data_IF_670925025133
#
_entry.id   IF_670925025133
#
_cell.length_a   1.000
_cell.length_b   1.000
_cell.length_c   1.000
_cell.angle_alpha   90.00
_cell.angle_beta   90.00
_cell.angle_gamma   90.00
#
_symmetry.space_group_name_H-M   'P 1'
#
loop_
_entity.id
_entity.type
_entity.pdbx_description
1 polymer ?
#
# COMPACT_ATOMS: atom_id res chain seq x y z
N UNK A 1 -31.30 11.18 -36.74
CA UNK A 1 -31.83 9.89 -35.56
C UNK A 1 -30.89 9.06 -35.84
N UNK A 2 -30.56 8.95 -34.59
CA UNK A 2 -29.31 7.17 -34.60
C UNK A 2 -28.74 7.00 -33.30
N UNK A 3 -29.82 6.35 -32.27
CA UNK A 3 -29.27 6.36 -31.12
C UNK A 3 -28.51 5.04 -30.88
N UNK A 4 -27.26 5.50 -30.81
CA UNK A 4 -26.35 4.23 -30.76
C UNK A 4 -26.26 4.19 -28.48
N UNK A 5 -26.51 2.59 -28.84
CA UNK A 5 -26.82 1.97 -27.18
C UNK A 5 -25.07 1.95 -26.71
N UNK A 6 -25.06 2.13 -25.33
CA UNK A 6 -24.15 1.76 -24.28
C UNK A 6 -24.00 0.26 -23.39
N UNK A 7 -22.60 0.58 -23.75
CA UNK A 7 -22.27 -0.99 -23.70
C UNK A 7 -21.19 -0.34 -22.32
N UNK A 8 -21.42 -1.04 -20.97
CA UNK A 8 -20.31 -1.73 -20.34
C UNK A 8 -20.21 -2.91 -19.58
N UNK A 9 -19.44 -3.40 -20.57
CA UNK A 9 -19.26 -5.11 -20.18
C UNK A 9 -17.40 -5.15 -19.21
N UNK A 10 -18.25 -4.64 -17.58
CA UNK A 10 -17.08 -4.70 -16.83
C UNK A 10 -17.62 -6.01 -15.83
N UNK A 11 -17.10 -7.17 -15.98
CA UNK A 11 -17.50 -8.19 -15.31
C UNK A 11 -17.08 -8.26 -14.11
N UNK A 12 -17.31 -7.59 -12.97
CA UNK A 12 -17.00 -7.39 -11.10
C UNK A 12 -17.40 -9.01 -10.86
N UNK A 13 -16.70 -10.00 -10.66
CA UNK A 13 -16.65 -11.10 -9.47
C UNK A 13 -17.55 -10.49 -8.09
N UNK A 14 -18.71 -9.92 -7.94
CA UNK A 14 -19.04 -9.56 -6.60
C UNK A 14 -19.33 -10.72 -5.56
N UNK A 15 -18.17 -10.71 -4.94
CA UNK A 15 -18.24 -11.71 -3.54
C UNK A 15 -19.17 -11.55 -2.72
N UNK A 16 -20.71 -11.77 -3.03
CA UNK A 16 -21.28 -11.63 -1.85
C UNK A 16 -21.61 -12.45 -0.62
N UNK A 17 -20.70 -11.71 0.54
CA UNK A 17 -20.70 -12.41 1.69
C UNK A 17 -21.79 -11.32 2.69
N UNK A 18 -23.21 -12.58 2.43
CA UNK A 18 -24.75 -11.92 3.39
C UNK A 18 -23.84 -11.28 4.32
N UNK A 19 -24.52 -10.62 5.16
CA UNK A 19 -23.99 -9.79 6.54
C UNK A 19 -25.26 -10.38 7.26
N UNK A 20 -24.69 -11.17 8.37
CA UNK A 20 -25.29 -12.24 9.35
C UNK A 20 -25.64 -11.40 10.61
N UNK A 21 -27.42 -11.51 10.93
CA UNK A 21 -27.66 -10.66 11.92
C UNK A 21 -27.47 -10.73 13.07
N UNK A 22 -26.96 -9.59 14.18
CA UNK A 22 -26.73 -9.75 15.50
C UNK A 22 -27.58 -8.64 15.87
N UNK A 23 -28.68 -9.12 16.94
CA UNK A 23 -29.74 -8.65 17.86
C UNK A 23 -29.20 -8.19 19.29
N UNK A 24 -28.84 -7.05 19.41
CA UNK A 24 -28.99 -6.37 21.00
C UNK A 24 -29.49 -4.53 20.66
N UNK A 25 -29.50 -4.29 21.72
CA UNK A 25 -31.07 -3.13 21.34
C UNK A 25 -30.67 -1.81 21.82
N UNK A 26 -30.82 -0.82 20.99
CA UNK A 26 -30.86 0.70 21.11
C UNK A 26 -29.63 0.82 21.15
N UNK A 27 -29.40 2.16 20.54
CA UNK A 27 -28.50 3.54 19.58
C UNK A 27 -27.93 3.04 18.95
N UNK A 28 -28.18 2.40 17.52
CA UNK A 28 -27.48 2.24 16.44
C UNK A 28 -26.69 2.62 15.61
N UNK A 29 -26.05 3.82 15.91
CA UNK A 29 -25.42 4.77 14.84
C UNK A 29 -25.24 3.99 12.86
N UNK A 30 -26.29 4.40 12.65
CA UNK A 30 -26.20 4.27 10.76
C UNK A 30 -24.32 3.39 10.64
N UNK A 31 -24.89 2.25 10.63
CA UNK A 31 -23.34 1.58 10.72
C UNK A 31 -22.80 1.88 9.10
N UNK A 32 -22.46 2.40 8.95
CA UNK A 32 -21.64 3.15 7.97
C UNK A 32 -20.59 2.39 7.17
N UNK A 33 -21.13 2.45 5.82
CA UNK A 33 -21.13 1.35 5.13
C UNK A 33 -19.59 1.67 4.46
N UNK A 34 -18.87 0.80 5.42
CA UNK A 34 -17.49 0.45 4.73
C UNK A 34 -16.89 -0.07 3.50
N UNK A 35 -16.66 0.53 2.32
CA UNK A 35 -16.17 0.05 1.09
C UNK A 35 -14.81 -0.80 1.02
N UNK A 36 -14.44 -1.63 0.44
CA UNK A 36 -13.08 -2.56 0.41
C UNK A 36 -11.89 -1.58 -0.04
N UNK A 37 -12.04 -0.24 -0.28
CA UNK A 37 -10.78 0.59 -0.18
C UNK A 37 -10.59 1.60 1.04
N UNK A 38 -12.05 1.47 1.66
CA UNK A 38 -11.81 2.26 3.18
C UNK A 38 -11.06 1.47 4.16
N UNK A 39 -11.17 -0.27 4.08
CA UNK A 39 -10.68 -0.65 5.03
C UNK A 39 -9.12 -0.71 5.00
N UNK A 40 -8.22 -0.51 6.25
CA UNK A 40 -6.95 -0.35 6.26
C UNK A 40 -6.05 -1.78 6.49
N UNK A 41 -5.93 -2.15 4.97
CA UNK A 41 -5.16 -3.39 4.35
C UNK A 41 -3.60 -3.57 5.12
N UNK A 42 -3.26 -2.85 5.92
CA UNK A 42 -2.00 -2.68 6.61
C UNK A 42 -1.33 -2.80 7.68
N UNK A 43 -2.11 -3.93 8.73
CA UNK A 43 -2.29 -3.75 9.71
C UNK A 43 -1.62 -5.13 10.58
N UNK A 44 -1.90 -6.09 9.60
CA UNK A 44 -2.20 -7.70 10.35
C UNK A 44 -0.54 -8.33 10.24
N UNK A 45 0.28 -7.71 10.24
CA UNK A 45 2.00 -7.85 10.19
C UNK A 45 2.99 -7.47 11.43
N UNK A 46 2.33 -6.95 12.65
CA UNK A 46 3.37 -6.76 13.51
C UNK A 46 2.62 -7.52 14.88
N UNK A 47 3.42 -7.61 15.58
CA UNK A 47 3.22 -8.47 17.21
C UNK A 47 2.49 -7.28 17.83
N UNK A 48 1.73 -8.46 18.68
CA UNK A 48 1.01 -8.02 19.55
C UNK A 48 1.08 -6.92 20.74
N UNK A 49 0.76 -5.80 20.73
CA UNK A 49 1.12 -5.21 22.11
C UNK A 49 -0.25 -4.96 22.41
N UNK A 50 -0.28 -5.35 23.45
CA UNK A 50 -1.51 -4.60 24.78
C UNK A 50 -1.60 -3.51 24.89
N UNK A 51 -2.78 -2.74 24.70
CA UNK A 51 -3.09 -1.43 25.03
C UNK A 51 -3.49 -0.42 24.01
N UNK A 52 -4.45 -0.47 23.78
CA UNK A 52 -4.88 1.62 23.71
C UNK A 52 -4.33 2.23 22.68
N UNK A 53 -4.60 2.02 21.54
CA UNK A 53 -4.43 3.43 20.44
C UNK A 53 -3.56 3.61 19.73
N UNK A 54 -2.76 3.07 19.10
CA UNK A 54 -1.96 3.50 18.07
C UNK A 54 -1.89 2.66 16.67
N UNK A 55 -2.27 3.37 15.83
CA UNK A 55 -2.85 2.39 14.41
C UNK A 55 -1.18 2.35 13.79
N UNK A 56 -0.85 1.00 13.59
CA UNK A 56 0.71 1.16 13.08
C UNK A 56 0.78 1.29 11.69
N UNK A 57 0.93 2.87 11.48
CA UNK A 57 1.16 3.41 10.17
C UNK A 57 2.82 2.78 9.90
N UNK A 58 2.63 2.48 8.32
CA UNK A 58 4.58 2.70 8.09
C UNK A 58 5.02 3.43 8.06
N UNK A 59 6.46 3.45 9.21
CA UNK A 59 7.03 4.59 9.42
C UNK A 59 7.95 4.89 7.76
N UNK A 60 7.53 5.91 7.08
CA UNK A 60 8.49 6.03 5.86
C UNK A 60 9.74 6.44 6.44
N UNK A 61 10.69 5.94 6.16
CA UNK A 61 12.38 6.16 6.02
C UNK A 61 12.52 7.54 5.00
N UNK A 62 13.36 8.49 5.43
CA UNK A 62 13.72 9.59 4.74
C UNK A 62 15.26 9.28 4.53
N UNK A 63 16.08 9.44 3.20
CA UNK A 63 17.03 9.32 3.22
C UNK A 63 17.93 10.63 2.98
N UNK A 64 18.91 10.94 3.13
CA UNK A 64 19.70 12.50 3.02
C UNK A 64 20.30 12.48 2.08
N UNK A 65 20.65 13.65 1.73
CA UNK A 65 21.16 14.36 0.85
C UNK A 65 21.62 14.09 -0.14
N UNK A 66 22.55 12.72 0.66
CA UNK A 66 24.23 12.23 -0.21
C UNK A 66 23.19 10.68 -0.73
N UNK A 67 22.52 10.49 0.16
CA UNK A 67 22.04 9.16 -0.59
C UNK A 67 21.22 9.39 -2.70
N UNK A 68 20.32 10.58 -1.98
CA UNK A 68 19.43 10.93 -2.77
C UNK A 68 20.59 11.43 -4.07
N UNK A 69 21.68 11.84 -3.79
CA UNK A 69 22.45 12.46 -5.26
C UNK A 69 23.40 11.30 -5.33
N UNK A 70 23.57 10.34 -4.89
CA UNK A 70 24.39 9.13 -5.44
C UNK A 70 23.53 8.24 -6.17
N UNK A 71 22.07 8.07 -5.61
CA UNK A 71 20.91 7.18 -6.19
C UNK A 71 21.04 8.22 -7.72
N UNK A 72 20.69 9.59 -7.63
CA UNK A 72 20.05 10.37 -9.02
C UNK A 72 21.54 10.51 -9.96
N UNK A 73 22.53 10.44 -9.25
CA UNK A 73 24.06 10.07 -10.45
C UNK A 73 23.61 9.20 -11.17
N UNK A 74 23.52 7.65 -10.50
CA UNK A 74 22.94 6.29 -10.22
C UNK A 74 22.26 6.22 -12.03
N UNK A 75 21.26 7.16 -11.63
CA UNK A 75 20.32 6.71 -12.30
C UNK A 75 20.37 7.77 -13.85
N UNK A 76 21.12 8.80 -13.73
CA UNK A 76 21.76 9.75 -14.76
C UNK A 76 22.64 8.55 -15.83
N UNK A 77 23.19 7.61 -15.10
CA UNK A 77 24.36 6.66 -15.88
C UNK A 77 23.73 5.65 -16.39
N UNK A 78 22.85 5.19 -15.51
CA UNK A 78 21.90 3.60 -16.44
C UNK A 78 20.64 3.93 -15.49
N UNK A 79 19.70 4.20 -16.60
CA UNK A 79 18.20 3.95 -16.01
C UNK A 79 17.78 2.27 -15.24
N UNK A 80 18.24 1.22 -15.53
CA UNK A 80 18.06 0.31 -14.95
C UNK A 80 19.16 -0.67 -14.16
N UNK A 81 19.54 -0.76 -12.98
CA UNK A 81 20.53 -2.12 -12.72
C UNK A 81 20.68 -3.07 -12.23
N UNK A 82 21.61 -3.84 -12.86
CA UNK A 82 21.99 -5.20 -12.55
C UNK A 82 22.15 -5.39 -10.83
N UNK A 83 22.15 -6.98 -10.69
CA UNK A 83 22.38 -7.55 -9.66
C UNK A 83 23.36 -7.16 -8.88
N UNK A 84 24.32 -7.15 -9.96
CA UNK A 84 25.83 -6.69 -9.01
C UNK A 84 25.83 -5.57 -8.56
N UNK A 85 25.70 -4.41 -9.45
CA UNK A 85 25.47 -2.94 -9.42
C UNK A 85 24.69 -2.67 -8.19
N UNK A 86 23.45 -3.40 -7.80
CA UNK A 86 22.33 -3.02 -6.36
C UNK A 86 23.25 -3.35 -5.26
N UNK A 87 23.77 -4.49 -5.52
CA UNK A 87 24.70 -4.75 -4.41
C UNK A 87 25.78 -3.49 -3.66
N UNK A 88 26.33 -3.17 -4.72
CA UNK A 88 27.72 -2.52 -4.54
C UNK A 88 27.29 -1.05 -3.77
N UNK A 89 26.14 0.03 -4.17
CA UNK A 89 25.10 0.65 -4.02
C UNK A 89 24.43 0.50 -3.02
N UNK A 90 23.77 -0.09 -2.65
CA UNK A 90 23.19 -0.55 -1.34
C UNK A 90 23.82 -0.32 -0.26
N UNK A 91 25.38 -1.46 -0.55
CA UNK A 91 26.56 -1.17 0.29
C UNK A 91 27.29 0.07 0.62
N UNK A 92 27.21 0.98 0.06
CA UNK A 92 28.06 2.59 -0.06
C UNK A 92 26.70 3.34 0.78
N UNK A 93 25.18 2.92 0.25
CA UNK A 93 24.40 3.92 0.75
C UNK A 93 23.82 3.95 2.30
N UNK A 94 24.49 2.44 2.61
CA UNK A 94 24.16 1.91 3.65
C UNK A 94 22.11 1.72 3.64
N UNK A 95 21.72 0.97 2.60
CA UNK A 95 20.35 0.54 2.01
C UNK A 95 20.37 -0.47 2.36
N UNK A 96 19.49 -1.21 1.83
CA UNK A 96 18.99 -2.24 1.59
C UNK A 96 18.52 -2.38 -0.13
N UNK A 97 19.10 -3.58 -0.36
CA UNK A 97 19.25 -3.88 -2.43
C UNK A 97 17.74 -3.79 -2.61
N UNK A 98 16.24 -3.77 -1.87
CA UNK A 98 15.25 -3.56 -1.87
C UNK A 98 14.91 -2.13 -2.03
N UNK A 99 15.61 -0.99 -0.95
CA UNK A 99 15.14 0.07 -0.99
C UNK A 99 16.10 0.34 -2.67
N UNK A 100 17.17 -0.17 -2.94
CA UNK A 100 17.57 0.17 -4.04
C UNK A 100 17.04 0.17 -5.33
N UNK A 101 16.23 -0.73 -5.14
CA UNK A 101 15.51 -1.48 -5.98
C UNK A 101 14.01 -0.50 -5.85
N UNK A 102 13.95 0.37 -6.35
CA UNK A 102 11.87 0.99 -7.01
C UNK A 102 12.41 0.99 -8.58
#
# INVERSE_FOLDING_TARGET
HNTNQIGPSAQTNSISIASELTKTNNETISASIIYPWMKKLHVKNLVQSTDGTETYKRIRTAYTRSQILELEKEFHFKKYLNRRRRIEIARTLMLTERQVKV
#
